data_IF_087526835276
#
_entry.id   IF_087526835276
#
_cell.length_a   1.000
_cell.length_b   1.000
_cell.length_c   1.000
_cell.angle_alpha   90.00
_cell.angle_beta   90.00
_cell.angle_gamma   90.00
#
_symmetry.space_group_name_H-M   'P 1'
#
loop_
_entity.id
_entity.type
_entity.pdbx_description
1 polymer ?
#
# COMPACT_ATOMS: atom_id res chain seq x y z
N UNK A 1 -15.65 14.48 11.91
CA UNK A 1 -15.52 13.88 10.67
C UNK A 1 -16.11 13.04 10.05
N UNK A 2 -17.43 13.14 8.92
CA UNK A 2 -18.10 12.36 8.63
C UNK A 2 -17.59 11.69 7.35
N UNK A 3 -18.09 10.72 7.33
CA UNK A 3 -17.64 9.10 6.41
C UNK A 3 -18.67 8.62 5.56
N UNK A 4 -18.81 8.89 4.19
CA UNK A 4 -19.82 8.41 3.55
C UNK A 4 -18.83 7.05 2.71
N UNK A 5 -18.19 5.85 3.14
CA UNK A 5 -17.58 5.16 2.69
C UNK A 5 -16.60 4.29 3.21
N UNK A 6 -15.71 3.80 2.43
CA UNK A 6 -14.24 3.10 3.59
C UNK A 6 -13.28 3.80 3.32
N UNK A 7 -12.63 4.05 4.93
CA UNK A 7 -11.68 5.06 4.99
C UNK A 7 -10.33 4.33 5.45
N UNK A 8 -9.17 4.17 5.09
CA UNK A 8 -7.77 3.74 5.55
C UNK A 8 -7.04 4.61 6.03
N UNK A 9 -6.30 4.44 7.39
CA UNK A 9 -5.60 5.59 8.16
C UNK A 9 -4.77 4.45 8.87
N UNK A 10 -3.67 4.89 8.21
CA UNK A 10 -2.25 4.50 8.53
C UNK A 10 -1.87 5.32 10.12
N UNK A 11 -1.43 4.68 10.90
CA UNK A 11 -0.99 4.89 11.95
C UNK A 11 0.42 4.87 12.12
N UNK A 12 1.29 5.91 13.11
CA UNK A 12 2.57 6.17 13.40
C UNK A 12 3.33 4.93 13.51
N UNK A 13 2.59 4.19 14.29
CA UNK A 13 3.24 2.80 14.19
C UNK A 13 3.20 1.45 13.34
N UNK A 14 3.27 2.06 12.04
CA UNK A 14 3.31 0.94 10.84
C UNK A 14 1.29 0.41 10.75
N UNK A 15 0.45 0.20 11.90
CA UNK A 15 -0.44 -0.03 11.90
C UNK A 15 -1.77 0.42 10.68
N UNK A 16 -3.01 -0.48 10.39
CA UNK A 16 -3.67 0.17 9.44
C UNK A 16 -4.95 -0.20 10.03
N UNK A 17 -5.65 0.85 10.51
CA UNK A 17 -6.87 0.67 10.48
C UNK A 17 -8.20 1.15 9.26
N UNK A 18 -9.27 0.35 9.13
CA UNK A 18 -10.13 0.51 8.02
C UNK A 18 -11.65 1.19 8.98
N UNK A 19 -12.31 2.16 8.84
CA UNK A 19 -13.81 2.67 8.98
C UNK A 19 -14.50 2.13 7.63
N UNK A 20 -16.07 1.82 8.40
CA UNK A 20 -16.72 1.78 7.35
C UNK A 20 -17.99 3.10 7.86
N UNK A 21 -18.34 3.74 7.02
CA UNK A 21 -19.79 4.86 7.28
C UNK A 21 -19.51 5.16 8.90
N UNK A 22 -18.45 5.95 9.29
CA UNK A 22 -17.90 5.58 10.51
C UNK A 22 -17.40 5.42 11.50
N UNK A 23 -17.27 3.72 11.58
CA UNK A 23 -17.07 2.82 12.46
C UNK A 23 -16.11 2.02 12.12
N UNK A 24 -14.89 2.20 13.05
CA UNK A 24 -14.16 1.25 12.94
C UNK A 24 -14.30 -0.73 12.84
N UNK A 25 -13.96 -0.86 11.80
CA UNK A 25 -14.83 -2.91 11.52
C UNK A 25 -13.49 -3.35 12.37
N UNK A 26 -12.59 -3.49 12.61
CA UNK A 26 -11.26 -4.47 13.32
C UNK A 26 -10.90 -5.25 12.30
N UNK A 27 -10.93 -4.48 10.93
CA UNK A 27 -9.49 -5.02 9.84
C UNK A 27 -8.13 -5.01 10.41
N UNK A 28 -7.74 -5.85 9.75
CA UNK A 28 -6.28 -5.69 10.42
C UNK A 28 -5.35 -6.55 9.12
N UNK A 29 -3.90 -6.27 8.78
CA UNK A 29 -3.17 -6.86 7.79
C UNK A 29 -2.55 -8.01 8.34
N UNK A 30 -2.12 -9.07 7.10
CA UNK A 30 -1.40 -10.22 7.92
C UNK A 30 0.18 -9.62 8.12
N UNK A 31 0.46 -10.64 8.75
CA UNK A 31 2.14 -10.43 9.33
C UNK A 31 2.52 -10.32 7.56
N UNK A 32 3.73 -9.19 7.71
CA UNK A 32 4.79 -9.36 6.61
C UNK A 32 6.08 -9.57 7.01
N UNK A 33 6.98 -10.08 6.89
CA UNK A 33 8.41 -9.80 6.95
C UNK A 33 9.45 -9.39 6.09
N UNK A 34 10.09 -7.93 6.38
CA UNK A 34 10.10 -7.66 8.03
C UNK A 34 9.05 -7.02 8.28
N UNK A 35 8.53 -6.66 9.30
CA UNK A 35 7.34 -6.06 10.00
C UNK A 35 7.22 -4.38 9.52
N UNK A 36 6.04 -3.93 9.22
CA UNK A 36 5.78 -2.67 9.24
C UNK A 36 5.67 -2.17 9.99
N UNK A 37 7.06 -0.58 9.72
CA UNK A 37 7.76 -0.13 11.68
C UNK A 37 7.57 1.29 11.18
N UNK A 38 7.72 1.64 9.86
CA UNK A 38 7.84 3.15 9.46
C UNK A 38 7.61 3.53 7.50
N UNK A 39 5.47 2.77 7.72
CA UNK A 39 4.86 3.23 6.35
C UNK A 39 4.84 4.55 7.09
N UNK A 40 5.32 4.93 5.74
CA UNK A 40 4.72 6.65 5.32
C UNK A 40 3.93 6.73 4.22
N UNK A 41 2.63 6.16 4.11
CA UNK A 41 2.00 6.58 2.52
C UNK A 41 0.97 5.13 2.59
N UNK A 42 -0.35 5.28 1.89
CA UNK A 42 -1.29 4.66 1.97
C UNK A 42 -1.88 5.15 0.67
N UNK A 43 -1.60 3.64 -0.77
CA UNK A 43 -2.49 3.93 -2.37
C UNK A 43 -3.46 2.66 -1.91
N UNK A 44 -5.18 3.57 -2.92
CA UNK A 44 -5.54 2.43 -3.00
C UNK A 44 -7.02 3.15 -3.67
N UNK A 45 -7.77 2.72 -4.48
CA UNK A 45 -8.87 3.12 -5.58
C UNK A 45 -9.94 2.37 -4.97
N UNK A 46 -11.15 3.26 -5.42
CA UNK A 46 -12.30 2.80 -5.05
C UNK A 46 -13.12 1.34 -5.98
N UNK A 47 -12.27 0.94 -7.00
CA UNK A 47 -12.30 -0.03 -7.92
C UNK A 47 -11.48 -1.24 -7.61
N UNK A 48 -10.56 -0.84 -7.10
CA UNK A 48 -9.30 -1.72 -6.46
C UNK A 48 -9.88 -2.64 -5.29
N UNK A 49 -9.18 -4.16 -5.39
CA UNK A 49 -9.43 -5.12 -3.96
C UNK A 49 -7.90 -4.91 -3.29
N UNK A 50 -7.23 -3.99 -3.64
CA UNK A 50 -5.61 -3.97 -3.02
C UNK A 50 -5.55 -2.51 -2.48
N UNK A 51 -4.87 -2.75 -1.17
CA UNK A 51 -4.35 -1.86 -0.43
C UNK A 51 -2.96 -1.64 -0.85
N UNK A 52 -2.24 -0.58 -0.99
CA UNK A 52 -0.81 -0.44 -1.11
C UNK A 52 -0.59 0.18 -0.02
N UNK A 53 0.85 -0.51 0.68
CA UNK A 53 1.52 0.60 1.85
C UNK A 53 2.99 0.89 1.33
N UNK A 54 3.48 2.02 1.54
CA UNK A 54 4.68 2.63 1.06
C UNK A 54 5.72 2.62 2.63
N UNK A 55 6.61 2.20 2.24
CA UNK A 55 7.34 1.87 3.02
C UNK A 55 8.95 2.12 3.15
N UNK A 56 9.51 3.55 3.12
CA UNK A 56 11.20 4.19 2.84
C UNK A 56 11.87 3.36 3.20
N UNK A 57 11.60 3.06 4.35
CA UNK A 57 12.93 2.74 5.37
C UNK A 57 13.50 1.68 5.01
N UNK A 58 12.24 0.70 4.09
CA UNK A 58 12.53 -0.80 4.02
C UNK A 58 12.92 -0.95 2.36
N UNK A 59 12.62 0.42 1.45
CA UNK A 59 12.67 0.56 0.41
C UNK A 59 11.62 -0.19 -0.57
N UNK A 60 10.60 -0.43 0.34
CA UNK A 60 9.66 -0.97 -0.48
C UNK A 60 8.03 -0.50 -0.73
N UNK A 61 7.36 -1.54 -1.40
CA UNK A 61 5.75 -1.56 -1.45
C UNK A 61 5.21 -2.75 -0.69
N UNK A 62 4.70 -2.72 -0.14
CA UNK A 62 3.24 -4.23 0.16
C UNK A 62 2.08 -3.40 -0.16
N UNK A 63 1.60 -5.16 -0.55
CA UNK A 63 0.06 -4.60 -1.16
C UNK A 63 -0.55 -6.03 -0.11
N UNK A 64 -1.78 -5.29 0.05
CA UNK A 64 -2.72 -6.12 0.95
C UNK A 64 -3.84 -6.29 0.19
N UNK A 65 -4.77 -7.40 0.55
CA UNK A 65 -6.06 -7.45 -0.10
C UNK A 65 -7.37 -6.40 1.03
N UNK A 66 -7.94 -6.12 0.37
CA UNK A 66 -8.47 -5.02 1.12
C UNK A 66 -10.10 -5.33 1.87
N UNK A 67 -10.34 -6.75 1.65
CA UNK A 67 -11.50 -7.47 2.37
C UNK A 67 -11.09 -7.53 3.43
N UNK A 68 -10.02 -9.07 3.27
CA UNK A 68 -9.33 -9.56 4.54
C UNK A 68 -8.15 -9.29 4.87
N UNK A 69 -7.31 -8.42 4.53
CA UNK A 69 -5.93 -7.75 4.96
C UNK A 69 -5.02 -8.78 4.61
N UNK A 70 -5.19 -9.71 3.57
CA UNK A 70 -3.93 -10.90 3.15
C UNK A 70 -2.95 -10.62 2.68
N UNK A 71 -1.83 -10.27 2.88
CA UNK A 71 -0.25 -10.82 2.16
C UNK A 71 -0.91 -11.09 0.56
N UNK A 72 -0.65 -10.51 -0.09
CA UNK A 72 -0.24 -10.24 -1.44
C UNK A 72 0.76 -10.29 -2.46
N UNK A 73 1.74 -9.48 -2.43
CA UNK A 73 2.79 -9.08 -2.56
C UNK A 73 3.88 -8.05 -1.97
N UNK A 74 4.77 -7.98 -2.28
CA UNK A 74 5.84 -6.66 -2.06
C UNK A 74 7.22 -6.38 -3.33
N UNK A 75 6.91 -5.37 -3.76
CA UNK A 75 8.18 -4.77 -4.52
C UNK A 75 9.09 -4.09 -3.87
N UNK A 76 10.45 -4.83 -3.63
CA UNK A 76 11.35 -4.13 -3.08
C UNK A 76 12.48 -3.71 -4.09
N UNK A 77 13.32 -2.57 -3.53
CA UNK A 77 14.75 -2.80 -4.74
C UNK A 77 15.68 -1.47 -3.65
N UNK A 78 16.79 -1.84 -3.90
CA UNK A 78 18.02 -1.12 -3.10
C UNK A 78 17.93 -0.04 -4.27
N UNK A 79 17.21 0.13 -5.67
CA UNK A 79 17.22 1.57 -6.45
C UNK A 79 16.21 2.26 -6.22
N UNK A 80 15.13 1.84 -4.86
CA UNK A 80 14.44 2.77 -4.00
C UNK A 80 15.05 3.47 -3.25
N UNK A 81 16.28 3.73 -3.02
CA UNK A 81 16.31 4.98 -2.37
C UNK A 81 15.73 6.38 -2.30
N UNK A 82 15.62 6.69 -0.86
CA UNK A 82 14.92 7.90 -0.57
C UNK A 82 13.82 8.00 -1.28
N UNK A 83 13.38 7.30 -1.03
CA UNK A 83 11.59 6.66 -1.41
C UNK A 83 10.70 7.50 -0.61
N UNK A 84 10.16 8.44 -1.78
CA UNK A 84 9.17 9.86 -0.97
C UNK A 84 7.66 9.20 -1.52
N UNK A 85 6.95 8.62 -2.60
CA UNK A 85 5.82 8.45 -3.21
C UNK A 85 5.88 7.24 -3.99
N UNK A 86 4.14 7.11 -3.97
CA UNK A 86 3.87 6.00 -4.73
C UNK A 86 2.53 6.11 -5.52
N UNK A 87 2.05 5.79 -6.88
CA UNK A 87 1.48 5.96 -7.66
C UNK A 87 1.42 4.59 -8.64
N UNK A 88 0.02 4.11 -8.43
CA UNK A 88 -0.54 2.57 -8.97
C UNK A 88 -1.19 2.84 -10.47
N UNK A 89 -1.23 2.23 -11.56
CA UNK A 89 -2.02 2.46 -12.37
C UNK A 89 -2.57 0.97 -12.96
N UNK A 90 -3.39 0.15 -12.02
CA UNK A 90 -3.89 -0.80 -12.27
C UNK A 90 -4.25 -1.43 -13.93
N UNK A 91 -4.48 -0.27 -14.66
CA UNK A 91 -5.03 -0.35 -15.92
C UNK A 91 -4.11 -0.39 -16.58
N UNK A 92 -3.22 -0.08 -16.35
CA UNK A 92 -1.89 -0.45 -17.33
C UNK A 92 -0.64 -1.31 -16.66
N UNK A 93 -1.16 -2.08 -15.42
CA UNK A 93 -0.56 -3.32 -14.15
C UNK A 93 0.69 -2.02 -14.24
N UNK A 94 1.14 -0.85 -13.87
CA UNK A 94 2.41 -0.67 -13.24
C UNK A 94 2.49 -0.13 -12.14
N UNK A 95 3.18 0.31 -11.52
CA UNK A 95 3.74 0.67 -10.04
C UNK A 95 4.73 2.06 -10.66
N UNK A 96 4.62 3.15 -10.04
CA UNK A 96 5.68 4.29 -10.45
C UNK A 96 6.05 4.87 -8.62
N UNK A 97 7.02 5.08 -8.55
CA UNK A 97 8.11 5.03 -7.99
C UNK A 97 8.85 6.61 -7.54
N UNK A 98 8.29 7.68 -6.61
CA UNK A 98 9.37 8.73 -7.05
C UNK A 98 10.81 7.97 -5.57
N UNK A 99 11.58 8.33 -6.05
CA UNK A 99 12.65 7.83 -5.17
C UNK A 99 13.84 8.84 -5.73
N UNK A 100 14.13 10.22 -4.29
CA UNK A 100 15.04 11.46 -4.42
C UNK A 100 13.98 12.12 -5.81
N UNK A 101 14.77 12.17 -7.01
CA UNK A 101 14.63 12.99 -8.48
C UNK A 101 13.99 12.19 -9.17
N UNK A 102 13.95 10.73 -9.53
CA UNK A 102 13.99 9.59 -10.07
C UNK A 102 12.36 8.95 -9.72
N UNK A 103 11.49 8.72 -11.31
CA UNK A 103 10.94 7.97 -11.25
C UNK A 103 11.21 6.39 -11.92
N UNK A 104 10.68 5.47 -11.25
CA UNK A 104 11.41 4.01 -11.54
C UNK A 104 9.59 3.32 -12.12
N UNK A 105 9.81 2.58 -12.96
CA UNK A 105 8.30 2.51 -13.23
C UNK A 105 8.69 0.33 -13.49
N UNK A 106 7.60 -0.33 -12.54
CA UNK A 106 7.61 -1.38 -12.57
C UNK A 106 6.69 -1.99 -13.12
N UNK A 107 6.22 -3.11 -13.49
CA UNK A 107 5.57 -3.96 -14.00
C UNK A 107 4.41 -4.49 -12.50
N UNK A 108 3.25 -4.42 -12.16
CA UNK A 108 2.53 -4.78 -11.13
C UNK A 108 2.46 -6.40 -11.36
N UNK A 109 2.98 -7.24 -11.02
CA UNK A 109 2.80 -8.43 -11.43
C UNK A 109 1.90 -9.06 -10.54
N UNK A 110 1.37 -8.35 -9.86
CA UNK A 110 0.04 -9.39 -8.54
C UNK A 110 -1.02 -9.07 -9.86
N UNK A 111 -1.60 -8.03 -10.40
CA UNK A 111 -2.29 -7.91 -11.37
C UNK A 111 -2.59 -8.70 -12.75
N UNK A 112 -1.13 -9.71 -13.05
CA UNK A 112 -1.25 -10.51 -13.87
C UNK A 112 -1.70 -11.87 -13.22
N UNK A 113 -1.58 -12.48 -12.24
CA UNK A 113 -2.59 -13.50 -11.40
C UNK A 113 -4.22 -13.80 -12.00
N UNK A 114 -4.42 -14.81 -12.64
CA UNK A 114 -5.41 -15.28 -12.93
C UNK A 114 -6.31 -15.69 -11.66
#
# INVERSE_FOLDING_TARGET
MAVDGTVFVLKKNGGIVRFVSGSETGWKTESVDPPLTNASELWTDTKSPYLYVLEPSTKRLVVFNKEDGTFVAQYQSDALDDLVDVVVSENQKAIYFLADSKVYRVDASHLNKK
#
